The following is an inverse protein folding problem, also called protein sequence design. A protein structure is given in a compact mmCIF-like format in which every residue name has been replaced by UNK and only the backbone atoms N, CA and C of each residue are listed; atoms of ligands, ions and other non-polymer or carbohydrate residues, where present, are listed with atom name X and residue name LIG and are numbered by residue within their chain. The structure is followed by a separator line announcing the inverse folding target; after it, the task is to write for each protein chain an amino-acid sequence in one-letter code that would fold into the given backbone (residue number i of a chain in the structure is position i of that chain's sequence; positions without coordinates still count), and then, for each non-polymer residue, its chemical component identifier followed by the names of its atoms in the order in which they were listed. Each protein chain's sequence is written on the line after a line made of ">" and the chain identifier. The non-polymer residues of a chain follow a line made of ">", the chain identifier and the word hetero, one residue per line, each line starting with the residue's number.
data_IF_901794073107
#
_entry.id   IF_901794073107
#
_cell.length_a   1.000
_cell.length_b   1.000
_cell.length_c   1.000
_cell.angle_alpha   90.00
_cell.angle_beta   90.00
_cell.angle_gamma   90.00
#
_symmetry.space_group_name_H-M   'P 1'
#
loop_
_entity.id
_entity.type
_entity.pdbx_description
1 polymer ?
#
# COMPACT_ATOMS: atom_id res chain seq x y z
N UNK A 1 5.47 12.81 -12.13
CA UNK A 1 4.22 13.72 -10.94
C UNK A 1 3.14 13.07 -12.25
N UNK A 2 1.96 13.49 -11.66
CA UNK A 2 0.40 13.14 -12.38
C UNK A 2 0.26 14.26 -13.29
N UNK A 3 0.85 15.64 -12.83
CA UNK A 3 0.77 17.28 -13.71
C UNK A 3 1.78 16.53 -15.54
N UNK A 4 2.61 15.56 -14.96
CA UNK A 4 3.81 15.10 -16.38
C UNK A 4 2.88 14.15 -17.61
N UNK A 5 1.80 13.81 -16.66
CA UNK A 5 0.74 13.07 -17.87
C UNK A 5 -0.29 14.10 -18.29
N UNK A 6 0.00 15.49 -17.81
CA UNK A 6 -1.63 16.56 -18.45
C UNK A 6 -2.48 15.96 -16.80
N UNK A 7 -2.69 15.65 -16.14
CA UNK A 7 -3.37 15.91 -15.32
C UNK A 7 -3.69 16.64 -14.23
N UNK A 8 -4.63 17.46 -14.09
CA UNK A 8 -4.68 19.08 -13.42
C UNK A 8 -6.17 18.57 -12.19
N UNK A 9 -5.31 19.44 -11.01
CA UNK A 9 -6.94 19.32 -10.48
C UNK A 9 -8.08 19.77 -10.50
N UNK A 10 -8.43 20.74 -11.62
CA UNK A 10 -9.58 21.07 -12.12
C UNK A 10 -10.63 20.43 -12.80
N UNK A 11 -9.82 19.54 -13.65
CA UNK A 11 -10.71 18.94 -14.53
C UNK A 11 -10.72 17.63 -14.38
N UNK A 12 -10.10 16.94 -13.90
CA UNK A 12 -9.75 15.17 -13.91
C UNK A 12 -9.01 14.49 -12.68
N UNK A 13 -9.09 15.53 -11.67
CA UNK A 13 -8.80 14.83 -10.55
C UNK A 13 -9.44 14.91 -9.24
N UNK A 14 -9.68 13.78 -7.91
CA UNK A 14 -10.91 13.73 -7.01
C UNK A 14 -9.28 13.75 -5.72
N UNK A 15 -8.83 14.78 -5.35
CA UNK A 15 -8.13 14.86 -4.21
C UNK A 15 -8.37 14.03 -3.09
N UNK A 16 -7.92 12.84 -2.46
CA UNK A 16 -8.33 12.62 -1.09
C UNK A 16 -6.97 11.62 -0.56
N UNK A 17 -7.51 12.03 0.84
CA UNK A 17 -5.72 11.10 1.86
C UNK A 17 -6.51 10.03 2.18
N UNK A 18 -7.74 9.39 2.01
CA UNK A 18 -8.45 8.41 2.53
C UNK A 18 -8.18 7.11 1.89
N UNK A 19 -7.74 6.13 1.46
CA UNK A 19 -7.44 5.12 1.07
C UNK A 19 -9.09 4.54 0.78
N UNK A 20 -9.91 4.64 1.96
CA UNK A 20 -10.89 4.16 2.20
C UNK A 20 -12.47 4.79 1.21
N UNK A 21 -11.88 6.32 1.32
CA UNK A 21 -12.94 6.75 0.36
C UNK A 21 -12.65 6.58 -0.74
N UNK A 22 -11.37 6.46 -1.45
CA UNK A 22 -10.77 6.42 -2.67
C UNK A 22 -11.25 4.84 -3.59
N UNK A 23 -11.61 3.61 -2.65
CA UNK A 23 -11.91 2.47 -2.87
C UNK A 23 -13.49 3.35 -3.37
N UNK A 24 -14.02 3.58 -2.08
CA UNK A 24 -15.52 3.59 -2.51
C UNK A 24 -16.25 4.73 -3.62
N UNK A 25 -15.14 5.46 -4.24
CA UNK A 25 -15.58 6.78 -5.32
C UNK A 25 -15.07 5.76 -6.43
N UNK A 26 -14.17 4.42 -6.79
CA UNK A 26 -13.74 3.75 -8.08
C UNK A 26 -15.04 2.60 -7.61
N UNK A 27 -15.81 1.85 -6.56
CA UNK A 27 -16.26 0.90 -6.91
C UNK A 27 -17.75 1.26 -6.85
N UNK A 28 -17.96 2.30 -6.94
CA UNK A 28 -19.49 3.01 -7.10
C UNK A 28 -19.20 3.85 -8.34
N UNK A 29 -18.11 3.68 -8.97
CA UNK A 29 -17.91 4.30 -10.59
C UNK A 29 -17.96 5.80 -10.61
N UNK A 30 -17.65 6.30 -9.79
CA UNK A 30 -17.87 7.95 -9.63
C UNK A 30 -16.36 8.22 -9.87
N UNK A 31 -15.56 7.76 -10.55
CA UNK A 31 -14.31 7.60 -10.51
C UNK A 31 -13.81 6.54 -11.45
N UNK A 32 -12.80 6.30 -12.60
CA UNK A 32 -12.72 4.98 -13.82
C UNK A 32 -11.20 4.94 -13.10
N UNK A 33 -10.73 5.95 -12.32
CA UNK A 33 -9.29 5.39 -11.71
C UNK A 33 -8.43 5.81 -10.71
N UNK A 34 -8.28 5.25 -9.55
CA UNK A 34 -7.29 5.64 -8.79
C UNK A 34 -6.01 5.28 -8.56
N UNK A 35 -5.44 6.34 -7.92
CA UNK A 35 -3.93 6.27 -7.42
C UNK A 35 -3.61 6.03 -5.98
N UNK A 36 -2.31 5.22 -5.93
CA UNK A 36 -2.44 4.63 -4.54
C UNK A 36 -1.58 3.47 -4.79
N UNK A 37 -1.55 3.16 -3.51
CA UNK A 37 -0.18 1.41 -3.32
C UNK A 37 -1.28 0.79 -3.09
N UNK A 38 -0.92 -0.41 -4.23
CA UNK A 38 -2.31 -1.21 -4.67
C UNK A 38 -2.54 -1.93 -3.20
N UNK A 39 -1.46 -2.37 -2.57
CA UNK A 39 -2.07 -3.15 -0.95
C UNK A 39 -2.66 -2.31 -0.29
N UNK A 40 -2.83 -1.20 -0.04
CA UNK A 40 -3.48 -0.20 0.47
C UNK A 40 -4.87 -0.06 0.06
N UNK A 41 -5.42 -0.12 -1.27
CA UNK A 41 -6.61 0.06 -1.73
C UNK A 41 -7.11 -1.28 -1.67
N UNK A 42 -6.39 -2.62 -1.97
CA UNK A 42 -7.30 -3.79 -1.64
C UNK A 42 -7.61 -3.85 -0.32
N UNK A 43 -6.74 -3.72 0.55
CA UNK A 43 -6.89 -3.54 2.09
C UNK A 43 -8.23 -3.10 2.53
N UNK A 44 -8.23 -1.59 1.87
CA UNK A 44 -9.26 -0.92 2.38
C UNK A 44 -10.78 -0.91 1.61
N UNK A 45 -10.44 -1.85 0.30
CA UNK A 45 -11.60 -2.89 -0.02
C UNK A 45 -12.30 -3.62 0.67
N UNK A 46 -11.43 -4.67 1.38
CA UNK A 46 -12.08 -6.00 2.03
C UNK A 46 -12.42 -5.38 3.40
N UNK A 47 -11.99 -3.90 3.95
CA UNK A 47 -12.52 -3.89 4.93
C UNK A 47 -13.74 -3.10 4.64
N UNK A 48 -14.11 -3.16 3.99
CA UNK A 48 -15.64 -2.26 3.14
C UNK A 48 -16.13 -3.33 3.05
N UNK A 49 -15.91 -4.59 2.95
CA UNK A 49 -16.37 -5.61 2.43
C UNK A 49 -16.56 -5.78 1.24
N UNK A 50 -15.89 -5.07 0.35
CA UNK A 50 -15.98 -5.06 -1.22
C UNK A 50 -14.64 -5.96 -1.70
N UNK A 51 -15.32 -6.31 -2.49
CA UNK A 51 -14.02 -7.67 -3.36
C UNK A 51 -13.09 -7.19 -3.76
N UNK A 52 -11.88 -7.02 -3.48
CA UNK A 52 -10.56 -6.58 -3.65
C UNK A 52 -9.88 -7.35 -5.16
N UNK A 53 -10.30 -8.32 -4.98
CA UNK A 53 -10.02 -8.77 -6.39
C UNK A 53 -10.56 -8.22 -8.15
N UNK A 54 -10.99 -7.01 -8.03
CA UNK A 54 -11.97 -6.39 -8.50
C UNK A 54 -11.49 -5.23 -8.70
N UNK A 55 -10.05 -4.76 -8.22
CA UNK A 55 -9.25 -4.14 -8.40
C UNK A 55 -7.89 -4.23 -9.54
N UNK A 56 -8.10 -3.90 -10.64
CA UNK A 56 -6.32 -4.31 -11.56
C UNK A 56 -5.99 -3.05 -11.47
N UNK A 57 -4.45 -3.46 -11.32
CA UNK A 57 -3.31 -2.84 -11.83
C UNK A 57 -3.25 -2.11 -12.76
N UNK A 58 -3.82 -1.15 -13.43
CA UNK A 58 -3.21 -0.54 -15.03
C UNK A 58 -1.88 -0.21 -15.69
N UNK A 59 -1.74 0.39 -14.49
CA UNK A 59 -0.26 1.05 -14.97
C UNK A 59 0.31 1.50 -13.30
N UNK A 60 1.85 1.25 -12.99
CA UNK A 60 2.64 1.69 -12.45
C UNK A 60 3.62 2.85 -12.63
N UNK A 61 3.45 3.85 -11.45
CA UNK A 61 3.18 5.38 -11.87
C UNK A 61 5.15 5.35 -11.27
N UNK A 62 5.87 4.74 -10.12
CA UNK A 62 6.98 4.53 -9.52
C UNK A 62 6.91 3.47 -9.19
N UNK A 63 8.15 2.63 -8.67
CA UNK A 63 9.00 1.68 -8.74
C UNK A 63 9.67 1.55 -7.67
N UNK A 64 10.31 2.40 -7.62
CA UNK A 64 11.55 2.91 -6.88
C UNK A 64 11.08 3.07 -5.31
N UNK A 65 9.88 2.96 -4.90
CA UNK A 65 9.99 3.19 -3.51
C UNK A 65 9.73 2.19 -2.62
N UNK A 66 10.56 1.86 -1.80
CA UNK A 66 10.58 0.71 -0.81
C UNK A 66 10.46 0.93 0.61
N UNK A 67 9.74 0.47 1.10
CA UNK A 67 8.78 0.35 2.52
C UNK A 67 10.48 -0.06 3.53
N UNK A 68 10.49 0.25 4.46
CA UNK A 68 11.72 0.59 5.81
C UNK A 68 11.12 0.99 7.26
N UNK A 69 11.60 0.06 8.06
CA UNK A 69 11.52 0.45 9.28
C UNK A 69 11.88 1.09 9.87
N UNK A 70 11.79 2.61 10.34
CA UNK A 70 11.90 3.67 10.47
C UNK A 70 12.46 3.68 12.38
N UNK A 71 13.49 4.22 12.51
CA UNK A 71 13.50 4.94 14.38
C UNK A 71 14.09 6.10 14.51
N UNK A 72 13.92 6.24 15.84
CA UNK A 72 14.15 7.83 16.09
C UNK A 72 16.09 8.11 16.05
N UNK A 73 16.41 8.88 16.29
CA UNK A 73 17.99 9.31 15.89
C UNK A 73 18.58 8.99 16.99
N UNK A 74 17.71 9.34 18.84
CA UNK A 74 18.29 9.19 19.69
C UNK A 74 17.69 7.67 20.75
N UNK A 75 16.95 6.88 19.19
CA UNK A 75 17.11 5.98 19.86
C UNK A 75 18.32 4.81 20.49
N UNK A 76 17.77 4.11 21.13
CA UNK A 76 19.05 3.14 21.78
C UNK A 76 19.66 2.30 20.76
N UNK A 77 21.05 2.20 20.27
CA UNK A 77 21.16 1.48 19.54
C UNK A 77 20.58 -0.34 19.20
N UNK A 78 20.87 -0.94 20.33
CA UNK A 78 20.01 -1.97 20.64
C UNK A 78 18.71 -2.40 20.53
N UNK A 79 18.11 -1.16 20.15
CA UNK A 79 16.65 -1.71 19.84
C UNK A 79 16.64 -2.21 17.69
N UNK A 80 17.92 -1.43 17.39
CA UNK A 80 17.80 -1.66 15.93
C UNK A 80 18.25 -3.71 15.74
N UNK A 81 19.30 -4.04 16.49
CA UNK A 81 19.70 -4.94 16.59
C UNK A 81 18.56 -6.01 17.06
N UNK A 82 17.65 -5.71 18.23
CA UNK A 82 16.86 -6.48 18.79
C UNK A 82 15.68 -6.81 17.81
N UNK A 83 15.41 -5.88 16.90
CA UNK A 83 14.40 -5.94 15.54
C UNK A 83 14.84 -6.63 15.27
N UNK A 84 16.01 -6.27 14.29
CA UNK A 84 16.57 -7.42 13.22
C UNK A 84 17.06 -8.80 13.58
N UNK A 85 17.03 -9.30 14.74
CA UNK A 85 16.91 -10.66 15.30
C UNK A 85 15.45 -11.23 15.47
N UNK A 86 14.58 -10.53 15.82
CA UNK A 86 12.85 -10.91 15.96
C UNK A 86 12.63 -11.37 14.36
N UNK A 87 13.34 -9.98 13.40
CA UNK A 87 12.89 -10.62 12.29
C UNK A 87 13.57 -11.66 11.42
N UNK A 88 14.71 -11.66 12.01
CA UNK A 88 15.39 -13.32 11.45
C UNK A 88 15.12 -14.60 12.31
N UNK A 89 14.32 -14.69 13.22
CA UNK A 89 13.92 -15.67 13.71
C UNK A 89 12.68 -15.62 12.83
N UNK A 90 11.67 -14.89 12.63
CA UNK A 90 10.12 -15.27 11.92
C UNK A 90 10.69 -15.73 10.57
N UNK A 91 11.77 -15.01 9.62
CA UNK A 91 12.38 -15.97 8.85
C UNK A 91 12.58 -17.53 8.77
N UNK A 92 13.53 -17.72 9.80
CA UNK A 92 13.69 -18.93 9.83
C UNK A 92 12.88 -19.94 10.41
N UNK A 93 11.82 -19.23 10.80
CA UNK A 93 10.66 -20.68 11.86
C UNK A 93 9.43 -20.37 10.78
N UNK A 94 9.82 -19.90 9.36
CA UNK A 94 8.53 -19.98 8.36
C UNK A 94 7.41 -18.95 8.37
N UNK A 95 7.25 -18.11 9.90
CA UNK A 95 5.90 -17.13 10.12
C UNK A 95 6.16 -16.18 9.06
N UNK A 96 7.44 -15.48 8.36
CA UNK A 96 8.00 -14.68 7.33
C UNK A 96 6.93 -14.77 5.83
N UNK A 97 7.18 -16.21 5.84
CA UNK A 97 6.57 -17.01 4.58
C UNK A 97 5.22 -16.66 4.39
N UNK A 98 4.43 -17.04 5.93
CA UNK A 98 3.28 -17.69 6.23
C UNK A 98 2.31 -15.99 5.82
N UNK A 99 3.09 -14.77 6.39
CA UNK A 99 2.82 -13.68 6.36
C UNK A 99 2.63 -12.92 4.80
N UNK A 100 3.79 -13.43 4.27
CA UNK A 100 3.42 -12.89 2.59
C UNK A 100 2.87 -13.79 2.07
N UNK A 101 2.19 -15.19 2.00
CA UNK A 101 1.13 -15.81 1.71
C UNK A 101 -0.19 -15.37 2.19
N UNK A 102 -0.46 -14.80 3.13
CA UNK A 102 -1.19 -14.21 3.69
C UNK A 102 -1.86 -12.48 3.06
N UNK A 103 -0.42 -11.79 2.57
CA UNK A 103 -0.68 -10.79 2.31
C UNK A 103 -0.82 -10.24 0.50
N UNK A 104 0.53 -10.96 0.15
CA UNK A 104 0.72 -11.50 -1.29
C UNK A 104 -0.82 -12.34 -1.76
N UNK A 105 -1.62 -12.00 -2.35
CA UNK A 105 -2.41 -13.12 -3.36
C UNK A 105 -1.26 -12.58 -4.45
N UNK A 106 -1.10 -13.53 -5.18
CA UNK A 106 -0.26 -14.18 -6.56
C UNK A 106 -0.69 -13.32 -7.53
#
# INVERSE_FOLDING_TARGET
>A
MLEDLGLSDRDALVLTNDEAQSAKLLYARRVQFSVGVALFQRYAARKQGLDPERLESVRVLDDHTRFYFALQKDSKPEYAARLQAALDRIKQDGRYAALLKRYNHP
#
